data_IF_707008675630
#
_entry.id   IF_707008675630
#
_cell.length_a   1.000
_cell.length_b   1.000
_cell.length_c   1.000
_cell.angle_alpha   90.00
_cell.angle_beta   90.00
_cell.angle_gamma   90.00
#
_symmetry.space_group_name_H-M   'P 1'
#
loop_
_entity.id
_entity.type
_entity.pdbx_description
1 polymer ?
#
# COMPACT_ATOMS: atom_id res chain seq x y z
N UNK A 1 1.76 -4.51 -69.25
CA UNK A 1 1.07 -3.75 -68.82
C UNK A 1 0.36 -4.13 -68.10
N UNK A 2 -0.26 -3.91 -66.82
CA UNK A 2 -0.68 -4.90 -65.31
C UNK A 2 0.34 -5.58 -64.85
N UNK A 3 1.33 -5.12 -64.19
CA UNK A 3 1.58 -6.06 -62.93
C UNK A 3 0.25 -6.40 -62.02
N UNK A 4 0.42 -7.85 -61.35
CA UNK A 4 -0.96 -7.86 -60.67
C UNK A 4 0.15 -7.72 -59.06
N UNK A 5 0.11 -6.88 -58.15
CA UNK A 5 0.63 -6.45 -56.86
C UNK A 5 -0.36 -7.83 -56.09
N UNK A 6 0.53 -8.72 -55.38
CA UNK A 6 0.37 -9.11 -54.35
C UNK A 6 0.08 -8.70 -53.08
N UNK A 7 -1.12 -8.95 -52.63
CA UNK A 7 -1.35 -7.52 -51.55
C UNK A 7 -1.14 -8.94 -49.92
N UNK A 8 0.35 -8.76 -49.07
CA UNK A 8 0.47 -9.84 -48.28
C UNK A 8 -0.44 -9.42 -46.88
N UNK A 9 -1.68 -9.22 -46.35
CA UNK A 9 -1.78 -8.86 -45.36
C UNK A 9 -1.19 -9.58 -44.33
N UNK A 10 -0.47 -8.58 -43.75
CA UNK A 10 0.48 -8.09 -42.87
C UNK A 10 -0.69 -8.49 -41.25
N UNK A 11 -1.42 -9.54 -40.78
CA UNK A 11 -1.94 -9.53 -39.73
C UNK A 11 -0.85 -8.83 -38.47
N UNK A 12 -0.57 -7.95 -37.86
CA UNK A 12 0.14 -7.85 -36.61
C UNK A 12 -0.37 -8.46 -35.45
N UNK A 13 -0.13 -9.82 -35.19
CA UNK A 13 -0.49 -10.35 -33.95
C UNK A 13 0.81 -9.83 -33.14
N UNK A 14 -0.20 -9.11 -32.22
CA UNK A 14 0.29 -8.85 -31.25
C UNK A 14 0.68 -9.85 -30.27
N UNK A 15 1.70 -10.17 -30.20
CA UNK A 15 2.61 -10.70 -29.14
C UNK A 15 1.71 -10.27 -27.53
N UNK A 16 1.30 -10.89 -27.10
CA UNK A 16 1.33 -10.44 -25.80
C UNK A 16 2.53 -11.10 -25.15
N UNK A 17 3.11 -10.58 -24.98
CA UNK A 17 4.56 -10.74 -24.08
C UNK A 17 4.09 -11.08 -22.42
N UNK A 18 4.87 -12.24 -22.58
CA UNK A 18 4.56 -12.73 -20.87
C UNK A 18 4.99 -11.57 -19.69
N UNK A 19 3.97 -10.90 -19.39
CA UNK A 19 4.04 -9.61 -18.11
C UNK A 19 4.87 -10.40 -16.89
N UNK A 20 6.52 -9.74 -16.92
CA UNK A 20 7.25 -9.96 -15.81
C UNK A 20 6.44 -10.06 -14.84
N UNK A 21 6.02 -11.10 -13.91
CA UNK A 21 5.49 -11.29 -12.29
C UNK A 21 6.11 -9.87 -11.68
N UNK A 22 5.69 -9.27 -10.92
CA UNK A 22 6.14 -7.47 -10.40
C UNK A 22 6.64 -8.31 -8.68
N UNK A 23 7.54 -7.97 -8.16
CA UNK A 23 7.63 -8.24 -6.80
C UNK A 23 7.35 -7.19 -6.14
N UNK A 24 5.52 -6.45 -6.40
CA UNK A 24 5.64 -5.19 -5.31
C UNK A 24 3.98 -5.63 -5.55
N UNK A 25 3.37 -4.64 -4.68
CA UNK A 25 1.58 -4.30 -4.82
C UNK A 25 1.35 -3.83 -6.25
N UNK A 26 0.36 -4.83 -7.22
CA UNK A 26 -0.32 -4.55 -8.39
C UNK A 26 -1.42 -5.28 -8.59
N UNK A 27 -2.40 -4.28 -9.39
CA UNK A 27 -3.41 -5.54 -9.68
C UNK A 27 -3.59 -5.37 -11.32
N UNK A 28 -3.49 -6.49 -12.40
CA UNK A 28 -3.07 -6.40 -13.66
C UNK A 28 -4.56 -6.50 -13.99
N UNK A 29 -5.42 -7.24 -13.31
CA UNK A 29 -7.05 -7.31 -14.01
C UNK A 29 -7.54 -6.11 -13.59
N UNK A 30 -8.00 -4.87 -14.37
CA UNK A 30 -8.76 -3.57 -14.19
C UNK A 30 -10.34 -3.93 -13.72
N UNK A 31 -10.74 -5.45 -14.14
CA UNK A 31 -11.88 -5.76 -13.29
C UNK A 31 -11.61 -6.02 -11.82
N UNK A 32 -10.68 -6.04 -11.32
CA UNK A 32 -10.15 -6.71 -9.51
C UNK A 32 -9.83 -5.38 -9.26
N UNK A 33 -10.76 -4.92 -8.31
CA UNK A 33 -10.63 -3.88 -7.50
C UNK A 33 -11.20 -4.02 -5.85
N UNK A 34 -10.46 -2.89 -4.89
CA UNK A 34 -10.56 -3.30 -3.66
C UNK A 34 -9.92 -4.48 -2.97
N UNK A 35 -8.77 -4.33 -2.96
CA UNK A 35 -7.69 -5.77 -2.54
C UNK A 35 -7.01 -5.52 -1.46
N UNK A 36 -7.38 -5.58 -0.37
CA UNK A 36 -7.00 -5.81 1.18
C UNK A 36 -6.09 -7.07 1.43
N UNK A 37 -4.54 -6.55 2.07
CA UNK A 37 -4.13 -7.99 2.88
C UNK A 37 -3.89 -7.25 4.13
N UNK A 38 -4.72 -7.90 4.94
CA UNK A 38 -4.73 -7.46 6.76
C UNK A 38 -4.32 -8.46 7.43
N UNK A 39 -4.10 -8.53 8.42
CA UNK A 39 -3.74 -10.02 9.63
C UNK A 39 -5.02 -9.76 10.29
N UNK A 40 -5.13 -11.26 10.19
CA UNK A 40 -6.57 -11.86 11.14
C UNK A 40 -7.01 -11.11 12.33
N UNK A 41 -7.65 -10.64 12.78
CA UNK A 41 -7.69 -9.72 14.10
C UNK A 41 -9.38 -10.15 14.82
N UNK A 42 -9.73 -9.57 15.36
CA UNK A 42 -11.27 -9.33 15.66
C UNK A 42 -12.09 -8.48 15.12
N UNK A 43 -11.47 -7.58 14.92
CA UNK A 43 -12.29 -6.19 14.88
C UNK A 43 -12.65 -6.09 13.85
N UNK A 44 -13.19 -5.23 13.20
CA UNK A 44 -13.61 -4.27 11.88
C UNK A 44 -12.86 -3.47 11.45
N UNK A 45 -11.60 -2.67 12.12
CA UNK A 45 -10.65 -1.75 11.84
C UNK A 45 -9.34 -2.58 11.62
N UNK A 46 -9.43 -4.36 11.11
CA UNK A 46 -8.60 -4.88 11.06
C UNK A 46 -7.96 -4.26 9.54
N UNK A 47 -8.75 -3.98 8.68
CA UNK A 47 -8.57 -3.21 7.28
C UNK A 47 -7.38 -2.20 7.34
N UNK A 48 -7.32 -1.59 8.54
CA UNK A 48 -6.27 0.10 8.51
C UNK A 48 -4.68 -1.04 8.64
N UNK A 49 -4.49 -2.12 9.09
CA UNK A 49 -3.21 -2.41 9.69
C UNK A 49 -2.39 -3.30 8.83
N UNK A 50 -0.85 -2.15 8.43
CA UNK A 50 -0.21 -3.31 7.48
C UNK A 50 -0.25 -4.81 7.33
N UNK A 51 0.10 -5.26 6.16
CA UNK A 51 0.15 -6.25 5.88
C UNK A 51 1.74 -7.35 6.92
N UNK A 52 1.62 -7.28 7.91
CA UNK A 52 2.85 -7.12 8.69
C UNK A 52 1.87 -8.44 9.81
N UNK A 53 2.70 -9.79 9.72
CA UNK A 53 1.85 -10.82 10.74
C UNK A 53 3.01 -11.28 11.42
N UNK A 54 2.94 -11.70 12.73
CA UNK A 54 3.88 -12.62 13.31
C UNK A 54 3.80 -14.12 13.18
N UNK A 55 5.18 -14.25 13.18
CA UNK A 55 4.68 -16.31 12.39
C UNK A 55 3.86 -16.65 13.38
N UNK A 56 2.85 -17.77 12.41
CA UNK A 56 1.90 -18.53 12.91
C UNK A 56 0.69 -17.55 13.14
N UNK A 57 0.67 -16.27 13.06
CA UNK A 57 -0.69 -15.72 13.07
C UNK A 57 -1.27 -15.90 11.85
N UNK A 58 -2.44 -15.65 10.96
CA UNK A 58 -3.22 -16.24 9.82
C UNK A 58 -3.58 -14.97 9.22
N UNK A 59 -3.18 -14.85 8.22
CA UNK A 59 -3.98 -13.60 7.68
C UNK A 59 -5.24 -13.41 6.70
N UNK A 60 -5.83 -12.50 5.92
CA UNK A 60 -6.85 -12.17 5.40
C UNK A 60 -6.46 -11.82 3.49
N UNK A 61 -6.86 -12.54 2.73
CA UNK A 61 -6.79 -11.70 1.19
C UNK A 61 -8.25 -11.90 1.01
N UNK A 62 -8.64 -10.20 0.77
CA UNK A 62 -10.12 -10.05 0.30
C UNK A 62 -10.06 -9.24 -1.37
N UNK A 63 -11.11 -9.68 -2.09
CA UNK A 63 -10.70 -8.59 -3.01
C UNK A 63 -12.10 -8.71 -3.72
N UNK A 64 -12.80 -7.59 -4.66
CA UNK A 64 -13.81 -7.58 -5.92
C UNK A 64 -13.74 -7.65 -7.11
N UNK A 65 -14.21 -8.64 -7.61
CA UNK A 65 -13.92 -8.62 -9.27
C UNK A 65 -15.46 -8.15 -9.67
N UNK A 66 -15.24 -7.34 -10.36
CA UNK A 66 -16.65 -6.62 -11.11
C UNK A 66 -16.99 -7.38 -12.47
N UNK A 67 -17.61 -8.40 -12.35
CA UNK A 67 -18.18 -9.34 -13.24
C UNK A 67 -19.41 -10.02 -12.32
N UNK A 68 -20.35 -10.53 -13.16
CA UNK A 68 -21.37 -11.53 -13.08
C UNK A 68 -21.33 -12.74 -12.84
N UNK A 69 -19.55 -13.61 -12.76
CA UNK A 69 -19.93 -15.43 -13.06
C UNK A 69 -18.38 -14.85 -11.69
N UNK A 70 -18.72 -15.87 -10.95
CA UNK A 70 -17.35 -16.39 -10.08
C UNK A 70 -16.45 -16.98 -10.69
N UNK A 71 -15.11 -16.99 -10.57
CA UNK A 71 -14.21 -17.93 -11.84
C UNK A 71 -13.35 -17.98 -10.12
N UNK A 72 -12.47 -18.95 -10.43
CA UNK A 72 -11.62 -19.91 -9.21
C UNK A 72 -10.54 -19.33 -9.57
N UNK A 73 -9.86 -18.72 -8.05
CA UNK A 73 -8.82 -18.09 -8.32
C UNK A 73 -7.57 -18.91 -7.18
N UNK A 74 -6.25 -19.25 -7.61
CA UNK A 74 -4.93 -19.78 -6.39
C UNK A 74 -4.01 -18.58 -6.16
N UNK A 75 -3.80 -18.73 -4.91
CA UNK A 75 -2.40 -17.73 -4.41
C UNK A 75 -1.47 -18.93 -4.00
N UNK A 76 -0.42 -18.10 -4.75
CA UNK A 76 1.11 -18.66 -4.23
C UNK A 76 1.77 -18.03 -3.43
N UNK A 77 2.61 -17.92 -2.78
CA UNK A 77 3.78 -17.35 -1.96
C UNK A 77 5.14 -17.24 -2.63
N UNK A 78 5.69 -16.07 -2.91
CA UNK A 78 7.14 -15.54 -3.79
C UNK A 78 7.99 -15.33 -2.24
N UNK A 79 8.72 -16.24 -1.67
CA UNK A 79 9.77 -15.39 -0.31
C UNK A 79 10.94 -14.25 -0.86
N UNK A 80 10.99 -13.10 -0.43
CA UNK A 80 12.01 -12.44 -1.28
C UNK A 80 12.66 -11.83 0.20
N UNK A 81 13.80 -11.14 -0.62
CA UNK A 81 14.96 -10.97 0.82
C UNK A 81 14.11 -9.32 0.77
N UNK A 82 15.48 -8.65 1.53
CA UNK A 82 15.12 -7.19 2.68
C UNK A 82 14.67 -6.45 1.02
N UNK A 83 15.58 -6.20 0.26
CA UNK A 83 15.04 -5.73 -0.90
C UNK A 83 14.09 -6.11 -2.06
N UNK A 84 13.34 -6.83 -1.62
CA UNK A 84 12.32 -7.48 -2.40
C UNK A 84 12.56 -8.27 -3.84
N UNK A 85 14.08 -8.23 -3.50
CA UNK A 85 14.49 -9.93 -4.48
C UNK A 85 14.18 -11.03 -4.22
N UNK A 86 13.85 -11.78 -5.13
CA UNK A 86 13.39 -13.60 -4.68
C UNK A 86 14.33 -13.88 -4.72
N UNK A 87 13.83 -14.82 -3.15
CA UNK A 87 14.75 -15.72 -2.68
C UNK A 87 15.34 -16.98 -3.20
N UNK A 88 16.27 -17.25 -3.02
CA UNK A 88 16.76 -18.90 -3.59
C UNK A 88 16.17 -20.15 -2.42
N UNK A 89 15.17 -19.97 -1.46
CA UNK A 89 15.08 -20.53 -0.66
C UNK A 89 13.56 -21.50 -1.13
N UNK A 90 13.43 -22.52 -1.36
CA UNK A 90 12.60 -23.49 -1.47
C UNK A 90 11.61 -23.67 -0.75
N UNK A 91 10.33 -23.57 -1.17
CA UNK A 91 8.80 -23.53 -0.57
C UNK A 91 9.22 -24.60 0.69
N UNK A 92 9.33 -25.51 0.57
CA UNK A 92 9.37 -26.31 1.73
C UNK A 92 9.92 -25.70 3.15
N UNK A 93 11.31 -24.85 2.64
CA UNK A 93 11.65 -24.25 4.21
C UNK A 93 10.93 -23.17 4.65
N UNK A 94 9.85 -22.38 4.04
CA UNK A 94 9.27 -21.44 4.27
C UNK A 94 7.64 -22.16 4.51
N UNK A 95 7.03 -23.03 4.45
CA UNK A 95 6.06 -23.12 4.20
C UNK A 95 5.66 -24.76 4.29
N UNK A 96 4.97 -25.44 5.42
CA UNK A 96 4.62 -27.04 5.42
C UNK A 96 3.90 -27.38 5.00
N UNK A 97 3.13 -26.91 3.92
CA UNK A 97 2.06 -27.08 2.54
C UNK A 97 2.53 -26.93 1.81
N UNK A 98 1.89 -27.51 0.54
CA UNK A 98 1.84 -26.98 -0.83
C UNK A 98 1.48 -25.47 -1.06
N UNK A 99 2.32 -24.87 -1.39
CA UNK A 99 2.58 -23.42 -1.87
C UNK A 99 1.51 -23.00 -3.48
N UNK A 100 0.60 -23.42 -3.02
CA UNK A 100 -0.77 -23.15 -3.84
C UNK A 100 -2.10 -23.56 -3.46
N UNK A 101 -2.96 -22.32 -2.62
CA UNK A 101 -3.97 -22.07 -2.11
C UNK A 101 -5.34 -21.65 -3.06
N UNK A 102 -6.40 -22.42 -2.60
CA UNK A 102 -7.36 -22.38 -3.67
C UNK A 102 -8.38 -21.26 -3.02
N UNK A 103 -9.06 -19.86 -3.63
CA UNK A 103 -9.68 -19.19 -2.49
C UNK A 103 -11.34 -20.08 -3.67
N UNK A 104 -12.03 -20.44 -2.59
CA UNK A 104 -13.61 -21.36 -2.80
C UNK A 104 -14.38 -20.76 -2.19
N UNK A 105 -13.86 -19.32 -1.14
CA UNK A 105 -15.28 -18.63 -0.23
C UNK A 105 -15.40 -16.88 -1.41
N UNK A 106 -16.21 -17.20 -2.02
CA UNK A 106 -17.00 -15.96 -2.50
C UNK A 106 -18.42 -15.88 -2.46
N UNK A 107 -18.80 -14.40 -2.46
CA UNK A 107 -20.28 -13.86 -2.32
C UNK A 107 -20.67 -13.10 -3.64
N UNK A 108 -21.49 -13.45 -4.00
CA UNK A 108 -22.33 -12.08 -4.86
C UNK A 108 -22.30 -10.91 -4.17
N UNK A 109 -22.53 -9.71 -4.84
CA UNK A 109 -22.81 -8.71 -4.42
C UNK A 109 -24.64 -8.63 -4.51
N UNK A 110 -24.75 -7.54 -3.49
CA UNK A 110 -26.52 -7.92 -3.14
C UNK A 110 -27.25 -6.16 -2.87
N UNK A 111 -28.45 -6.27 -3.55
CA UNK A 111 -28.83 -5.14 -3.76
C UNK A 111 -27.96 -4.23 -4.25
N UNK A 112 -26.87 -4.04 -5.37
CA UNK A 112 -26.04 -3.26 -5.96
C UNK A 112 -26.36 -2.92 -7.44
N UNK A 113 -26.12 -1.42 -8.15
CA UNK A 113 -26.30 -1.79 -9.10
C UNK A 113 -25.33 -1.70 -9.78
N UNK A 114 -23.93 -2.27 -9.34
CA UNK A 114 -22.28 -2.28 -9.84
C UNK A 114 -22.86 -3.80 -9.27
N UNK A 115 -22.42 -4.90 -10.01
CA UNK A 115 -22.32 -6.24 -9.94
C UNK A 115 -20.99 -6.65 -9.48
N UNK A 116 -20.79 -7.28 -8.70
CA UNK A 116 -19.65 -8.17 -8.50
C UNK A 116 -19.94 -9.71 -7.48
N UNK A 117 -18.03 -9.92 -7.40
CA UNK A 117 -18.04 -11.09 -6.73
C UNK A 117 -16.80 -10.67 -5.99
N UNK A 118 -17.39 -10.94 -4.24
CA UNK A 118 -16.17 -10.77 -3.03
C UNK A 118 -15.87 -12.36 -2.89
N UNK A 119 -14.42 -11.77 -3.09
CA UNK A 119 -13.30 -13.13 -2.71
C UNK A 119 -13.33 -12.81 -1.53
N UNK A 120 -13.04 -13.68 -0.26
CA UNK A 120 -12.30 -13.63 0.94
C UNK A 120 -11.60 -15.04 1.37
N UNK A 121 -10.32 -15.11 1.94
CA UNK A 121 -9.37 -16.17 1.92
C UNK A 121 -9.19 -15.98 3.33
N UNK A 122 -8.79 -16.80 4.00
CA UNK A 122 -8.28 -16.78 4.96
C UNK A 122 -6.41 -17.52 4.73
N UNK A 123 -5.45 -17.00 4.96
CA UNK A 123 -4.32 -17.80 4.52
C UNK A 123 -3.32 -17.93 5.63
N UNK A 124 -2.67 -18.99 5.88
CA UNK A 124 -1.67 -19.26 6.74
C UNK A 124 -0.39 -18.77 6.57
N UNK A 125 0.44 -17.90 7.67
CA UNK A 125 1.50 -17.51 7.95
C UNK A 125 2.48 -18.41 7.42
N UNK A 126 3.75 -18.18 6.92
CA UNK A 126 4.90 -18.75 6.65
C UNK A 126 5.45 -18.83 7.85
N UNK A 127 6.10 -20.18 8.05
CA UNK A 127 7.05 -20.70 8.80
C UNK A 127 8.50 -19.32 9.24
N UNK A 128 8.99 -19.57 8.19
CA UNK A 128 9.96 -18.52 8.16
C UNK A 128 9.78 -17.02 8.20
N UNK A 129 10.39 -16.19 9.14
CA UNK A 129 10.07 -14.83 9.30
C UNK A 129 11.02 -13.97 7.58
N UNK A 130 10.44 -13.00 6.86
CA UNK A 130 10.79 -12.51 6.16
C UNK A 130 10.09 -11.72 4.99
N UNK A 131 10.17 -10.97 4.12
CA UNK A 131 9.38 -10.27 3.04
C UNK A 131 8.59 -11.38 1.49
N UNK A 132 7.47 -11.46 1.85
CA UNK A 132 6.87 -12.45 0.53
C UNK A 132 5.82 -11.45 -0.23
N UNK A 133 5.39 -11.97 -1.13
CA UNK A 133 4.70 -11.61 -2.36
C UNK A 133 3.64 -12.41 -2.53
N UNK A 134 2.17 -12.17 -2.54
CA UNK A 134 1.18 -13.26 -2.58
C UNK A 134 1.37 -13.09 -4.18
N UNK A 135 1.03 -14.55 -4.83
CA UNK A 135 0.65 -13.89 -6.25
C UNK A 135 -0.71 -14.55 -6.57
N UNK A 136 -1.76 -13.93 -7.07
CA UNK A 136 -3.27 -14.47 -7.29
C UNK A 136 -3.00 -14.65 -8.71
N UNK A 137 -3.35 -15.86 -9.35
CA UNK A 137 -3.78 -16.50 -10.76
C UNK A 137 -4.98 -16.92 -11.05
N UNK A 138 -5.54 -16.66 -12.10
CA UNK A 138 -6.91 -17.50 -12.29
C UNK A 138 -6.86 -18.90 -13.05
N UNK A 139 -7.41 -19.58 -12.53
CA UNK A 139 -7.94 -20.99 -13.58
C UNK A 139 -6.55 -22.02 -13.76
N UNK A 140 -6.11 -22.14 -12.86
CA UNK A 140 -5.12 -22.86 -12.27
C UNK A 140 -3.81 -22.63 -13.51
N UNK A 141 -3.71 -21.65 -14.56
CA UNK A 141 -2.72 -20.89 -14.81
C UNK A 141 -1.81 -19.81 -14.25
N UNK A 142 -0.27 -20.41 -13.57
CA UNK A 142 0.35 -19.40 -13.09
C UNK A 142 0.50 -18.07 -14.03
N UNK A 143 0.73 -18.15 -15.48
CA UNK A 143 0.91 -16.95 -16.15
C UNK A 143 -0.41 -16.01 -16.28
N UNK A 144 -1.69 -16.59 -15.57
CA UNK A 144 -2.62 -15.55 -15.72
C UNK A 144 -2.48 -14.74 -14.12
N UNK A 145 -1.90 -14.11 -13.97
CA UNK A 145 -1.67 -13.11 -12.86
C UNK A 145 -2.57 -11.88 -12.63
N UNK A 146 -3.10 -11.91 -11.70
CA UNK A 146 -4.34 -10.69 -11.87
C UNK A 146 -4.10 -10.13 -10.45
N UNK A 147 -2.94 -10.99 -9.96
CA UNK A 147 -2.93 -9.82 -8.14
C UNK A 147 -1.44 -9.93 -7.89
N UNK A 148 -0.36 -9.62 -7.61
CA UNK A 148 0.71 -9.32 -6.62
C UNK A 148 0.70 -8.30 -5.33
N UNK A 149 0.73 -8.91 -4.10
CA UNK A 149 0.82 -8.01 -3.30
C UNK A 149 2.03 -8.40 -2.06
N UNK A 150 2.51 -7.76 -1.67
CA UNK A 150 3.41 -7.69 -0.69
C UNK A 150 2.89 -7.65 0.70
N UNK A 151 3.13 -8.97 1.42
CA UNK A 151 3.17 -9.23 2.74
C UNK A 151 4.72 -9.13 3.82
N UNK A 152 4.33 -8.91 4.54
CA UNK A 152 5.58 -9.40 6.30
C UNK A 152 5.45 -10.51 7.05
N UNK A 153 6.29 -11.17 7.45
CA UNK A 153 6.31 -12.01 8.58
C UNK A 153 7.17 -11.82 9.26
N UNK A 154 7.18 -11.11 10.36
CA UNK A 154 8.26 -11.00 11.27
C UNK A 154 7.95 -12.27 12.96
N UNK A 155 9.43 -12.32 13.84
CA UNK A 155 9.72 -12.75 14.51
C UNK A 155 10.53 -12.34 15.49
N UNK A 156 9.41 -12.32 16.73
CA UNK A 156 9.74 -10.83 17.65
C UNK A 156 11.32 -11.27 18.65
N UNK A 157 11.99 -11.65 18.04
CA UNK A 157 13.52 -11.92 18.70
C UNK A 157 14.20 -10.33 19.33
N UNK A 158 13.83 -9.21 18.99
CA UNK A 158 14.47 -8.02 19.38
C UNK A 158 13.43 -7.33 20.02
N UNK A 159 14.02 -6.48 20.76
CA UNK A 159 12.79 -5.34 21.42
C UNK A 159 13.68 -4.10 21.10
N UNK A 160 12.78 -2.68 20.76
CA UNK A 160 12.89 -1.57 20.54
C UNK A 160 13.04 -1.40 22.30
N UNK A 161 14.23 -0.27 22.13
CA UNK A 161 14.67 0.04 23.39
C UNK A 161 15.09 1.56 23.22
N UNK A 162 15.20 2.70 24.05
CA UNK A 162 15.93 3.98 24.49
C UNK A 162 16.52 4.14 25.73
N UNK A 163 16.88 5.20 26.15
CA UNK A 163 17.81 5.85 27.76
C UNK A 163 17.00 6.34 27.89
N UNK A 164 15.65 7.38 27.42
CA UNK A 164 14.60 7.67 27.69
C UNK A 164 13.31 7.50 27.58
N UNK A 165 13.44 5.91 27.13
CA UNK A 165 11.79 5.18 26.98
C UNK A 165 11.71 4.77 25.56
N UNK A 166 10.55 4.86 25.08
CA UNK A 166 10.08 4.70 24.00
C UNK A 166 10.86 4.99 22.94
N UNK A 167 10.78 4.49 21.36
CA UNK A 167 11.46 5.25 20.32
C UNK A 167 11.04 7.04 20.52
N UNK A 168 11.55 7.85 19.28
CA UNK A 168 11.76 9.56 19.56
C UNK A 168 11.70 9.87 17.77
N UNK A 169 10.08 10.34 17.78
CA UNK A 169 10.47 11.47 16.59
C UNK A 169 10.54 13.13 16.78
N UNK A 170 11.88 13.21 16.61
CA UNK A 170 12.54 14.56 16.77
C UNK A 170 11.99 15.44 15.62
N UNK A 171 11.91 16.47 16.18
CA UNK A 171 11.27 17.84 14.75
C UNK A 171 12.29 18.68 14.64
N UNK A 172 13.64 18.35 14.01
CA UNK A 172 14.78 18.68 14.07
C UNK A 172 14.60 19.75 12.69
N UNK A 173 13.60 20.23 11.84
CA UNK A 173 13.67 20.95 11.32
C UNK A 173 11.77 21.58 11.23
N UNK A 174 10.62 22.36 11.56
CA UNK A 174 9.51 22.78 11.06
C UNK A 174 8.75 22.13 10.07
N UNK A 175 9.66 21.54 9.05
CA UNK A 175 9.48 20.78 8.35
C UNK A 175 9.18 19.04 7.99
N UNK A 176 10.16 18.51 8.82
CA UNK A 176 11.14 17.22 8.71
C UNK A 176 10.70 16.25 9.86
N UNK A 177 10.09 15.19 10.22
CA UNK A 177 10.34 14.28 11.04
C UNK A 177 11.38 13.23 11.03
N UNK A 178 12.35 13.33 11.99
CA UNK A 178 13.62 12.45 12.39
C UNK A 178 13.65 11.25 13.62
N UNK A 179 13.55 10.14 12.84
CA UNK A 179 13.44 8.60 14.33
C UNK A 179 14.80 8.61 14.45
N UNK A 180 14.39 8.60 16.05
CA UNK A 180 15.57 7.84 16.65
C UNK A 180 15.33 6.84 17.15
N UNK A 181 16.19 5.24 17.70
CA UNK A 181 15.69 4.71 18.26
C UNK A 181 17.45 3.14 18.53
N UNK A 182 16.56 2.57 19.36
CA UNK A 182 17.81 1.50 19.82
C UNK A 182 17.14 -0.22 19.62
N UNK A 183 17.86 -0.83 18.94
CA UNK A 183 17.50 -2.18 19.32
C UNK A 183 18.47 -2.87 20.02
N UNK A 184 17.27 -3.45 20.53
CA UNK A 184 18.06 -4.48 21.59
C UNK A 184 18.05 -5.85 21.20
N UNK A 185 19.26 -6.99 20.95
CA UNK A 185 19.28 -7.95 20.52
C UNK A 185 20.22 -9.21 21.55
N UNK A 186 19.47 -9.00 22.81
CA UNK A 186 20.31 -9.59 23.89
C UNK A 186 19.65 -11.02 23.82
N UNK A 187 18.36 -11.21 23.43
CA UNK A 187 17.53 -12.59 22.79
C UNK A 187 18.58 -13.59 22.41
N UNK A 188 19.33 -13.07 21.50
CA UNK A 188 20.08 -13.49 20.18
C UNK A 188 21.48 -13.70 20.42
N UNK A 189 22.21 -14.00 19.51
CA UNK A 189 23.74 -14.17 19.38
C UNK A 189 24.16 -13.28 17.97
N UNK A 190 24.56 -12.24 17.56
CA UNK A 190 24.96 -12.01 16.49
C UNK A 190 26.33 -11.47 16.37
N UNK A 191 26.97 -12.40 15.40
CA UNK A 191 28.69 -12.29 15.42
C UNK A 191 29.11 -10.57 14.81
N UNK A 192 28.24 -10.41 13.90
CA UNK A 192 28.49 -9.22 12.94
C UNK A 192 27.46 -8.05 12.99
N UNK A 193 26.89 -7.45 13.98
CA UNK A 193 25.93 -6.34 13.61
C UNK A 193 25.43 -5.39 12.57
N UNK A 194 27.21 -5.26 12.12
CA UNK A 194 27.48 -4.12 11.29
C UNK A 194 27.15 -4.66 10.07
N UNK A 195 27.06 -5.70 9.54
CA UNK A 195 27.02 -6.57 8.36
C UNK A 195 25.94 -7.35 8.44
N UNK A 196 25.16 -7.88 9.23
CA UNK A 196 24.18 -8.94 9.56
C UNK A 196 23.17 -8.44 9.71
N UNK A 197 23.14 -7.04 10.16
CA UNK A 197 21.76 -6.52 10.34
C UNK A 197 21.68 -4.97 9.57
N UNK A 198 20.39 -5.25 9.65
CA UNK A 198 19.95 -3.86 8.50
C UNK A 198 18.37 -3.21 8.81
N UNK A 199 18.40 -2.09 9.04
CA UNK A 199 16.96 -1.77 9.09
C UNK A 199 16.10 -0.92 7.60
N UNK A 200 14.78 -0.69 7.71
CA UNK A 200 13.79 -0.56 6.87
C UNK A 200 12.99 0.74 7.63
N UNK A 201 12.89 1.20 7.13
CA UNK A 201 11.96 2.51 7.44
C UNK A 201 10.56 2.88 6.85
N UNK A 202 9.27 2.90 7.26
CA UNK A 202 8.40 3.71 6.10
C UNK A 202 7.66 4.19 6.82
N UNK A 203 7.25 5.11 6.04
CA UNK A 203 6.38 6.22 6.82
C UNK A 203 4.62 6.19 5.76
N UNK A 204 3.91 6.19 6.84
CA UNK A 204 2.42 5.90 6.56
C UNK A 204 2.48 4.70 5.55
N UNK A 205 2.79 3.49 5.79
CA UNK A 205 2.65 2.01 4.96
C UNK A 205 3.55 2.15 3.45
N UNK A 206 4.13 3.19 3.29
CA UNK A 206 4.78 3.63 2.07
C UNK A 206 6.08 2.80 1.80
N UNK A 207 6.16 2.24 0.46
CA UNK A 207 7.10 1.75 0.23
C UNK A 207 7.99 2.54 -1.05
N UNK A 208 7.23 3.88 -1.36
CA UNK A 208 8.07 4.54 -2.79
C UNK A 208 8.62 5.54 -1.92
N UNK A 209 8.79 6.00 -0.74
CA UNK A 209 9.33 6.93 0.05
C UNK A 209 10.23 6.23 1.12
N UNK A 210 10.45 5.27 1.28
CA UNK A 210 10.75 4.07 2.90
C UNK A 210 12.40 4.57 2.66
N UNK A 211 12.90 3.75 3.92
CA UNK A 211 14.37 4.33 4.02
C UNK A 211 15.16 2.67 4.22
N UNK A 212 15.64 2.46 3.56
CA UNK A 212 16.55 1.04 3.06
C UNK A 212 17.66 1.17 3.87
N UNK A 213 18.13 -0.03 3.97
CA UNK A 213 19.53 -0.66 4.52
C UNK A 213 20.11 0.12 5.42
N UNK A 214 19.51 0.65 6.41
CA UNK A 214 20.13 1.47 7.38
C UNK A 214 20.72 0.86 8.42
N UNK A 215 22.62 1.36 8.71
CA UNK A 215 22.93 0.36 9.32
C UNK A 215 22.94 1.34 11.08
N UNK A 216 23.32 0.77 12.08
CA UNK A 216 23.48 0.82 13.11
C UNK A 216 24.41 2.37 13.75
N UNK A 217 24.43 3.22 14.02
CA UNK A 217 25.89 4.70 14.35
C UNK A 217 26.24 3.90 15.35
N UNK A 218 25.99 3.38 16.04
CA UNK A 218 26.68 2.37 17.40
C UNK A 218 26.36 1.21 17.70
N UNK A 219 27.38 0.50 17.80
CA UNK A 219 27.13 -0.68 18.36
C UNK A 219 27.98 -1.09 20.02
N UNK A 220 26.59 -1.28 20.58
CA UNK A 220 27.12 -1.77 22.44
C UNK A 220 26.96 -3.05 22.63
N UNK A 221 28.52 -3.83 22.18
CA UNK A 221 28.52 -4.78 22.22
C UNK A 221 27.92 -5.66 23.18
N UNK A 222 28.96 -4.98 24.97
CA UNK A 222 28.47 -5.44 25.93
C UNK A 222 27.34 -5.60 26.82
N UNK A 223 26.71 -4.58 26.02
CA UNK A 223 24.85 -4.72 26.44
C UNK A 223 23.96 -4.77 25.12
N UNK A 224 24.16 -6.05 24.15
CA UNK A 224 24.03 -6.08 22.83
C UNK A 224 22.80 -5.64 22.31
N UNK A 225 23.34 -3.83 21.97
CA UNK A 225 22.38 -3.01 21.59
C UNK A 225 22.62 -2.20 19.86
N UNK A 226 21.82 -1.83 19.57
CA UNK A 226 22.26 -1.31 18.17
C UNK A 226 21.40 0.07 18.31
N UNK A 227 22.37 1.46 18.34
CA UNK A 227 21.83 2.37 17.94
C UNK A 227 21.53 3.31 16.30
N UNK A 228 20.00 3.91 16.55
CA UNK A 228 20.51 4.26 14.97
C UNK A 228 19.79 6.12 15.57
N UNK A 229 20.80 7.15 15.78
CA UNK A 229 20.96 8.14 15.84
C UNK A 229 21.62 9.17 14.67
N UNK A 230 20.55 9.28 13.50
CA UNK A 230 21.42 9.96 12.72
C UNK A 230 20.46 11.30 12.83
N UNK A 231 21.76 11.83 12.59
CA UNK A 231 21.65 14.16 11.91
C UNK A 231 21.72 14.07 10.99
N UNK A 232 21.77 12.85 9.97
CA UNK A 232 21.54 13.31 8.69
C UNK A 232 20.18 12.34 7.91
N UNK A 233 19.97 12.31 6.39
CA UNK A 233 18.66 12.45 6.06
C UNK A 233 18.34 10.84 6.22
N UNK A 234 19.02 9.82 6.69
CA UNK A 234 18.83 8.45 6.66
C UNK A 234 17.65 7.78 7.52
N UNK A 235 17.20 8.67 8.65
CA UNK A 235 16.00 8.48 9.19
C UNK A 235 15.24 9.56 9.05
N UNK A 236 15.50 10.52 8.31
CA UNK A 236 14.89 11.99 8.38
C UNK A 236 13.08 11.82 6.94
N UNK A 237 12.41 11.89 7.41
CA UNK A 237 11.43 11.90 6.33
C UNK A 237 10.63 13.82 6.49
N UNK A 238 10.29 13.90 5.12
CA UNK A 238 9.02 15.16 5.27
C UNK A 238 7.96 14.95 6.08
N UNK A 239 7.51 15.88 6.69
CA UNK A 239 6.49 15.92 7.82
C UNK A 239 5.09 15.65 6.65
N UNK A 240 5.40 16.12 5.56
CA UNK A 240 3.68 15.90 4.81
C UNK A 240 2.78 17.06 5.49
N UNK A 241 1.47 16.21 5.02
CA UNK A 241 0.52 16.90 6.37
C UNK A 241 -1.10 16.09 6.56
N UNK A 242 -1.54 16.36 7.29
CA UNK A 242 -2.67 15.38 7.36
C UNK A 242 -3.60 14.57 6.11
N UNK A 243 -3.61 13.46 5.15
CA UNK A 243 -4.48 13.67 3.90
C UNK A 243 -5.61 14.09 4.19
N UNK A 244 -5.86 14.70 2.97
CA UNK A 244 -7.18 14.85 2.51
C UNK A 244 -8.46 14.03 2.48
N UNK A 245 -8.96 13.38 2.81
CA UNK A 245 -10.49 12.73 3.20
C UNK A 245 -11.96 12.77 2.15
N UNK A 246 -12.85 11.88 2.06
CA UNK A 246 -13.78 12.09 2.07
C UNK A 246 -15.06 10.88 2.58
N UNK A 247 -16.30 10.84 2.49
CA UNK A 247 -16.99 9.57 3.15
C UNK A 247 -17.99 9.92 2.10
N UNK A 248 -17.87 8.09 1.54
CA UNK A 248 -18.59 7.99 0.87
C UNK A 248 -19.10 6.48 1.52
N UNK A 249 -19.57 6.41 2.71
CA UNK A 249 -20.09 5.32 3.34
C UNK A 249 -21.72 5.18 3.14
N UNK A 250 -22.32 6.24 2.58
CA UNK A 250 -23.29 6.58 2.33
C UNK A 250 -23.86 7.11 1.11
N UNK A 251 -25.06 6.51 -0.06
CA UNK A 251 -25.16 6.93 -1.35
C UNK A 251 -26.50 7.97 -1.33
N UNK A 252 -26.92 7.63 -0.16
CA UNK A 252 -28.64 8.32 0.07
C UNK A 252 -28.16 10.13 0.54
N UNK A 253 -27.24 10.28 1.52
CA UNK A 253 -26.72 11.19 2.04
C UNK A 253 -25.42 11.70 2.13
N UNK A 254 -25.03 12.90 1.30
CA UNK A 254 -23.59 13.28 1.20
C UNK A 254 -22.76 12.87 2.44
N UNK A 255 -22.28 12.64 2.42
CA UNK A 255 -21.10 12.31 3.63
C UNK A 255 -20.22 13.99 3.49
N UNK A 256 -18.75 13.68 4.68
CA UNK A 256 -18.20 14.64 5.06
C UNK A 256 -17.61 14.99 3.19
N UNK A 257 -17.33 15.91 2.29
CA UNK A 257 -16.39 15.75 1.11
C UNK A 257 -16.98 15.58 0.31
N UNK A 258 -18.60 15.03 0.27
CA UNK A 258 -19.12 14.73 -1.28
C UNK A 258 -19.65 16.05 -1.73
N UNK A 259 -19.78 16.36 -2.40
CA UNK A 259 -20.44 17.58 -3.07
C UNK A 259 -21.60 17.04 -4.01
N UNK A 260 -21.85 16.21 -3.99
CA UNK A 260 -22.82 15.86 -5.07
C UNK A 260 -22.67 13.85 -5.94
N UNK A 261 -23.96 13.29 -5.80
CA UNK A 261 -24.02 11.78 -6.33
C UNK A 261 -24.97 12.17 -6.96
N UNK A 262 -25.10 11.20 -8.42
CA UNK A 262 -25.94 10.85 -9.33
C UNK A 262 -25.68 9.50 -9.93
N UNK A 263 -27.03 9.28 -9.79
CA UNK A 263 -27.68 7.67 -10.31
C UNK A 263 -27.93 7.65 -12.01
N UNK A 264 -27.22 6.89 -12.38
CA UNK A 264 -27.46 7.02 -14.04
C UNK A 264 -27.73 5.84 -14.55
N UNK A 265 -28.74 5.31 -15.30
CA UNK A 265 -29.08 3.95 -15.20
C UNK A 265 -28.43 2.50 -14.46
N UNK A 266 -26.98 1.85 -14.44
CA UNK A 266 -26.42 0.93 -14.03
C UNK A 266 -25.15 1.54 -13.45
N UNK A 267 -25.15 2.72 -13.20
CA UNK A 267 -23.74 3.83 -13.02
C UNK A 267 -24.30 4.61 -11.78
N UNK A 268 -23.33 4.70 -10.75
CA UNK A 268 -23.04 6.11 -9.42
C UNK A 268 -21.61 7.17 -10.06
N UNK A 269 -22.22 8.07 -10.17
CA UNK A 269 -21.25 8.95 -10.08
C UNK A 269 -21.22 10.14 -9.18
N UNK A 270 -20.01 10.29 -8.64
CA UNK A 270 -19.73 11.09 -7.90
C UNK A 270 -18.91 12.27 -7.61
N UNK A 271 -19.01 13.64 -6.63
CA UNK A 271 -17.60 14.14 -6.83
C UNK A 271 -17.20 14.75 -5.47
N UNK A 272 -16.28 14.59 -4.91
CA UNK A 272 -15.79 15.08 -4.18
C UNK A 272 -15.48 16.61 -4.05
N UNK A 273 -15.80 17.16 -2.90
CA UNK A 273 -15.25 18.60 -3.13
C UNK A 273 -14.33 19.21 -3.23
N UNK A 274 -13.95 20.76 -3.97
CA UNK A 274 -13.38 21.13 -4.87
C UNK A 274 -11.92 21.28 -3.85
N UNK A 275 -10.84 21.02 -4.24
CA UNK A 275 -9.79 21.17 -3.55
C UNK A 275 -8.81 22.33 -3.69
N UNK A 276 -7.91 22.92 -2.88
CA UNK A 276 -6.89 24.01 -3.13
C UNK A 276 -5.41 23.45 -2.46
N UNK A 277 -4.71 23.68 -3.22
CA UNK A 277 -2.90 23.43 -2.42
C UNK A 277 -3.30 23.90 -1.01
N UNK A 278 -2.66 23.45 -0.03
CA UNK A 278 -2.67 23.54 1.39
C UNK A 278 -1.00 23.52 1.59
N UNK A 279 0.02 24.21 0.97
CA UNK A 279 1.23 23.80 0.72
C UNK A 279 1.53 25.37 1.80
N UNK A 280 0.94 26.55 1.41
CA UNK A 280 0.98 27.66 2.15
C UNK A 280 0.22 28.36 3.20
N UNK A 281 -0.65 27.23 3.81
CA UNK A 281 -1.55 27.61 5.11
C UNK A 281 -1.34 26.94 6.21
N UNK A 282 -1.27 27.29 7.53
CA UNK A 282 -0.78 27.25 8.71
C UNK A 282 -1.85 26.03 8.90
N UNK A 283 -0.65 25.00 9.38
CA UNK A 283 -0.97 23.90 9.93
C UNK A 283 -2.53 23.66 10.56
N UNK A 284 -2.85 22.57 10.85
CA UNK A 284 -4.33 22.47 11.29
C UNK A 284 -4.47 20.51 11.96
N UNK A 285 -4.32 21.05 13.25
CA UNK A 285 -4.11 19.96 14.33
C UNK A 285 -5.60 18.68 14.29
N UNK A 286 -6.87 19.66 13.99
CA UNK A 286 -7.97 19.03 13.67
C UNK A 286 -8.47 18.02 13.10
N UNK A 287 -7.70 17.89 11.86
CA UNK A 287 -7.89 16.42 11.05
C UNK A 287 -7.58 15.35 11.62
N UNK A 288 -7.87 14.98 11.80
CA UNK A 288 -8.05 13.12 11.94
C UNK A 288 -8.30 12.19 10.52
N UNK A 289 -7.37 11.90 10.11
CA UNK A 289 -7.10 11.22 9.11
C UNK A 289 -6.81 9.28 9.61
N UNK A 290 -6.46 8.60 8.63
CA UNK A 290 -6.42 7.41 8.51
C UNK A 290 -5.06 7.27 7.90
N UNK A 291 -4.45 8.06 8.09
CA UNK A 291 -2.50 8.02 7.34
C UNK A 291 -2.32 7.69 5.91
N UNK A 292 -3.88 8.20 4.98
CA UNK A 292 -3.45 7.50 3.66
C UNK A 292 -4.15 6.33 3.38
N UNK A 293 -4.90 5.63 4.30
CA UNK A 293 -5.68 4.35 4.26
C UNK A 293 -7.30 4.24 3.69
N UNK A 294 -7.79 3.80 3.66
CA UNK A 294 -9.28 3.55 3.50
C UNK A 294 -9.89 2.71 4.11
N UNK A 295 -11.32 2.72 4.41
CA UNK A 295 -11.49 1.58 4.90
C UNK A 295 -13.24 1.36 4.42
N UNK A 296 -13.17 -0.07 4.06
CA UNK A 296 -15.04 -0.11 3.24
C UNK A 296 -15.73 -0.53 4.21
N UNK A 297 -17.20 0.29 4.34
CA UNK A 297 -17.93 0.10 5.47
C UNK A 297 -19.23 0.98 4.82
N UNK A 298 -20.17 0.28 5.18
CA UNK A 298 -21.69 0.78 5.14
C UNK A 298 -22.56 1.67 6.27
N UNK A 299 -22.39 2.93 6.67
CA UNK A 299 -23.73 2.90 7.36
C UNK A 299 -25.28 2.80 7.79
N UNK A 300 -25.69 1.99 6.03
CA UNK A 300 -27.12 1.73 6.22
C UNK A 300 -27.14 0.35 6.12
N UNK A 301 -26.17 -0.05 5.25
CA UNK A 301 -25.97 -1.46 5.30
C UNK A 301 -25.70 -2.54 6.25
N UNK A 302 -25.70 -4.01 6.40
CA UNK A 302 -25.67 -4.71 7.42
C UNK A 302 -24.33 -5.66 7.05
N UNK A 303 -23.79 -5.70 5.65
CA UNK A 303 -22.80 -6.50 5.19
C UNK A 303 -22.18 -5.55 4.14
N UNK A 304 -21.06 -4.76 5.01
CA UNK A 304 -20.32 -3.50 4.11
C UNK A 304 -19.44 -4.72 2.42
N UNK A 305 -19.28 -5.93 2.87
CA UNK A 305 -18.40 -6.27 1.54
C UNK A 305 -19.49 -6.67 0.66
N UNK A 306 -20.45 -7.12 0.70
CA UNK A 306 -21.58 -7.73 -0.84
C UNK A 306 -22.49 -6.62 -0.84
N UNK A 307 -23.05 -5.63 0.15
CA UNK A 307 -24.22 -4.52 -0.13
C UNK A 307 -23.70 -3.25 -0.19
N UNK A 308 -22.73 -2.55 -0.54
CA UNK A 308 -22.04 -1.76 -0.94
C UNK A 308 -21.66 -1.58 -2.59
N UNK A 309 -22.19 -0.52 -3.17
CA UNK A 309 -21.96 -0.19 -4.35
C UNK A 309 -20.45 0.45 -4.75
N UNK A 310 -20.13 0.32 -6.00
CA UNK A 310 -19.24 1.45 -6.64
C UNK A 310 -19.93 2.52 -7.44
N UNK A 311 -18.99 3.47 -7.09
CA UNK A 311 -19.13 4.79 -7.94
C UNK A 311 -18.04 5.13 -8.61
N UNK A 312 -18.30 5.98 -9.29
CA UNK A 312 -17.28 6.66 -10.31
C UNK A 312 -17.23 8.13 -9.60
N UNK A 313 -16.29 8.45 -8.57
CA UNK A 313 -15.80 9.35 -7.70
C UNK A 313 -14.92 10.64 -8.59
N UNK A 314 -15.26 11.89 -8.97
CA UNK A 314 -14.64 12.61 -9.17
C UNK A 314 -13.70 13.76 -8.51
N UNK A 315 -12.47 13.97 -8.73
CA UNK A 315 -11.34 14.81 -8.39
C UNK A 315 -10.94 15.83 -8.98
N UNK A 316 -11.22 17.19 -8.04
CA UNK A 316 -10.97 18.52 -8.75
C UNK A 316 -10.12 19.21 -7.84
N UNK A 317 -8.57 19.79 -8.59
CA UNK A 317 -7.83 20.27 -7.77
C UNK A 317 -7.48 21.50 -8.43
N UNK A 318 -8.09 22.97 -7.67
CA UNK A 318 -7.73 24.25 -8.41
C UNK A 318 -6.60 25.02 -8.24
N UNK A 319 -5.67 24.37 -8.94
CA UNK A 319 -4.87 25.33 -8.99
C UNK A 319 -4.21 25.64 -10.19
N UNK A 320 -3.25 26.71 -10.48
CA UNK A 320 -2.91 27.03 -11.77
C UNK A 320 -1.39 25.99 -12.53
N UNK A 321 -1.49 25.93 -13.77
CA UNK A 321 -0.45 24.86 -14.29
C UNK A 321 0.80 24.91 -13.85
N UNK A 322 1.27 23.97 -13.56
CA UNK A 322 2.78 23.44 -13.07
C UNK A 322 3.41 22.59 -14.01
N UNK A 323 4.91 22.63 -14.43
CA UNK A 323 6.08 21.58 -15.34
C UNK A 323 6.03 20.66 -14.39
N UNK A 324 4.80 19.81 -14.20
CA UNK A 324 5.26 18.67 -13.87
C UNK A 324 3.47 17.91 -13.60
N UNK A 325 3.89 16.78 -13.63
CA UNK A 325 2.65 15.63 -13.76
C UNK A 325 2.18 15.94 -12.00
N UNK A 326 0.59 15.83 -12.08
CA UNK A 326 -0.24 15.96 -10.68
C UNK A 326 -0.60 14.61 -10.90
N UNK A 327 -0.80 13.68 -9.85
CA UNK A 327 -1.19 12.30 -9.40
C UNK A 327 -2.08 11.97 -8.01
N UNK A 328 -3.13 11.62 -8.32
CA UNK A 328 -4.17 11.07 -7.18
C UNK A 328 -3.41 10.01 -6.38
N UNK A 329 -3.00 10.16 -4.73
CA UNK A 329 -2.13 8.87 -4.41
C UNK A 329 -2.70 9.04 -2.74
N UNK A 330 -2.63 7.87 -2.59
CA UNK A 330 -3.37 7.05 -1.42
C UNK A 330 -3.14 5.66 -1.95
N UNK A 331 -3.26 4.58 -0.80
CA UNK A 331 -3.75 3.44 -0.40
C UNK A 331 -4.97 3.24 -1.93
N UNK A 332 -5.88 4.13 -1.33
CA UNK A 332 -6.69 3.94 -3.15
C UNK A 332 -6.25 3.82 -4.21
N UNK A 333 -4.91 3.87 -4.30
CA UNK A 333 -4.06 3.49 -5.55
C UNK A 333 -3.12 3.14 -5.54
N UNK A 334 -2.99 1.98 -4.69
CA UNK A 334 -1.79 1.41 -4.02
C UNK A 334 -0.82 2.02 -4.18
N UNK A 335 -0.59 3.39 -3.82
CA UNK A 335 0.35 4.22 -4.07
C UNK A 335 0.99 4.33 -5.55
N UNK A 336 0.48 3.71 -6.38
CA UNK A 336 0.45 3.91 -7.96
C UNK A 336 0.64 4.85 -8.95
N UNK A 337 1.30 5.59 -9.16
CA UNK A 337 1.72 6.49 -10.27
C UNK A 337 1.50 5.95 -11.52
N UNK A 338 0.24 5.76 -12.18
CA UNK A 338 0.07 5.30 -13.23
C UNK A 338 -0.63 6.11 -14.15
N UNK A 339 -0.72 5.69 -15.75
CA UNK A 339 -1.66 6.78 -16.13
C UNK A 339 -3.63 7.04 -15.73
N UNK A 340 -3.75 6.32 -15.45
CA UNK A 340 -5.32 6.22 -14.62
C UNK A 340 -5.36 6.91 -13.92
N UNK A 341 -4.31 7.03 -12.71
CA UNK A 341 -4.12 8.11 -11.52
C UNK A 341 -3.53 9.33 -11.97
N UNK A 342 -2.92 9.81 -13.02
CA UNK A 342 -2.79 11.20 -13.61
C UNK A 342 -3.83 12.19 -13.81
N UNK A 343 -4.09 13.29 -13.08
CA UNK A 343 -4.89 14.26 -13.35
C UNK A 343 -4.41 15.12 -14.35
N UNK A 344 -6.05 15.28 -15.19
CA UNK A 344 -5.66 16.10 -16.50
C UNK A 344 -5.92 17.69 -16.38
N UNK A 345 -4.87 18.76 -16.93
CA UNK A 345 -5.34 19.86 -16.29
C UNK A 345 -6.37 20.58 -17.58
N UNK A 346 -7.05 21.01 -16.76
CA UNK A 346 -8.08 21.97 -17.91
C UNK A 346 -8.27 23.19 -17.73
N UNK A 347 -7.54 23.95 -18.39
CA UNK A 347 -7.36 26.03 -18.79
C UNK A 347 -8.87 26.44 -19.26
N UNK A 348 -9.34 26.07 -19.14
CA UNK A 348 -10.75 26.49 -18.80
C UNK A 348 -11.72 26.85 -18.15
N UNK A 349 -11.13 25.95 -16.60
CA UNK A 349 -11.44 26.18 -15.39
C UNK A 349 -10.10 26.43 -14.36
N UNK A 350 -8.93 26.25 -14.63
CA UNK A 350 -7.90 26.58 -13.97
C UNK A 350 -7.48 25.67 -13.16
N UNK A 351 -8.26 24.06 -13.19
CA UNK A 351 -8.24 23.16 -12.58
C UNK A 351 -7.77 21.47 -13.05
N UNK A 352 -6.85 20.54 -12.02
CA UNK A 352 -6.73 19.34 -12.46
C UNK A 352 -8.14 18.22 -12.40
N UNK A 353 -8.34 17.62 -13.33
CA UNK A 353 -9.51 16.68 -12.77
C UNK A 353 -8.62 15.31 -12.83
N UNK A 354 -9.53 14.42 -12.48
CA UNK A 354 -9.49 12.90 -12.33
C UNK A 354 -10.45 12.07 -11.63
N UNK A 355 -10.69 10.77 -11.97
CA UNK A 355 -11.74 10.06 -11.37
C UNK A 355 -11.25 8.53 -11.20
N UNK A 356 -11.95 8.25 -10.44
CA UNK A 356 -11.56 6.84 -9.98
C UNK A 356 -12.43 5.92 -9.44
N UNK A 357 -12.85 4.61 -9.13
CA UNK A 357 -13.90 3.93 -9.23
C UNK A 357 -13.41 3.10 -7.92
N UNK A 358 -14.55 3.60 -6.97
CA UNK A 358 -14.43 3.14 -5.77
C UNK A 358 -15.73 2.83 -4.82
N UNK A 359 -15.36 1.66 -4.46
CA UNK A 359 -17.02 0.94 -3.52
C UNK A 359 -17.20 2.34 -2.35
N UNK A 360 -17.88 1.69 -1.74
CA UNK A 360 -18.59 2.65 -0.45
C UNK A 360 -17.52 2.43 0.24
N UNK A 361 -17.28 3.78 1.60
CA UNK A 361 -16.05 3.45 2.18
C UNK A 361 -15.70 4.99 2.36
N UNK A 362 -14.51 5.27 3.41
CA UNK A 362 -13.93 6.20 3.59
C UNK A 362 -12.32 6.12 3.44
N UNK A 363 -12.37 7.54 2.64
CA UNK A 363 -10.77 7.21 2.29
C UNK A 363 -10.19 8.76 2.22
N UNK A 364 -8.59 8.41 2.36
CA UNK A 364 -8.23 9.28 2.32
C UNK A 364 -7.25 9.21 0.99
N UNK A 365 -6.53 10.29 0.71
CA UNK A 365 -5.64 10.54 -0.58
C UNK A 365 -5.33 11.86 -0.38
N UNK A 366 -4.00 12.40 -1.55
CA UNK A 366 -3.00 13.40 -1.27
C UNK A 366 -2.88 13.20 -3.01
N UNK A 367 -2.81 14.67 -3.24
CA UNK A 367 -2.15 14.92 -4.47
C UNK A 367 -0.51 14.91 -4.77
N UNK A 368 0.26 14.14 -5.36
CA UNK A 368 1.81 13.92 -5.54
C UNK A 368 1.81 14.54 -6.87
N UNK A 369 3.33 14.78 -6.51
CA UNK A 369 3.80 15.89 -7.84
C UNK A 369 5.13 15.31 -8.30
N UNK A 370 5.30 14.71 -9.61
CA UNK A 370 6.37 14.50 -10.47
C UNK A 370 7.23 15.45 -11.06
N UNK A 371 7.65 16.05 -10.72
CA UNK A 371 8.87 16.87 -11.52
C UNK A 371 10.04 17.15 -11.07
N UNK A 372 11.12 17.51 -12.00
CA UNK A 372 12.21 18.13 -11.59
C UNK A 372 12.60 19.20 -10.81
N UNK A 373 12.30 20.09 -10.61
CA UNK A 373 12.19 20.85 -9.75
C UNK A 373 11.19 21.24 -9.03
N UNK A 374 10.00 20.64 -8.79
CA UNK A 374 8.94 20.57 -7.55
C UNK A 374 9.46 19.29 -6.40
N UNK A 375 9.09 19.86 -5.34
CA UNK A 375 8.53 18.65 -3.88
C UNK A 375 7.28 17.49 -4.57
N UNK A 376 7.24 16.78 -4.11
CA UNK A 376 6.32 15.48 -4.17
C UNK A 376 5.01 16.26 -3.42
N UNK A 377 5.04 16.75 -2.85
CA UNK A 377 4.64 17.02 -1.58
C UNK A 377 4.13 18.78 -1.67
N UNK A 378 4.29 19.30 -3.04
CA UNK A 378 4.10 20.77 -3.63
C UNK A 378 2.51 21.41 -3.09
N UNK A 379 1.56 20.59 -3.06
CA UNK A 379 0.63 21.07 -3.52
C UNK A 379 -0.29 20.58 -1.87
N UNK A 380 0.45 19.79 -0.96
CA UNK A 380 -0.24 19.28 0.39
C UNK A 380 0.91 20.74 1.68
N UNK A 381 2.17 20.55 1.21
CA UNK A 381 2.88 21.26 2.26
C UNK A 381 3.87 19.85 3.14
N UNK A 382 4.61 20.67 3.91
CA UNK A 382 5.58 19.72 4.84
C UNK A 382 5.01 20.61 6.30
N UNK A 383 4.75 19.30 7.34
CA UNK A 383 4.90 19.81 8.46
C UNK A 383 5.22 18.36 9.66
N UNK A 384 6.42 19.27 10.50
CA UNK A 384 7.19 18.58 11.37
C UNK A 384 5.91 17.99 12.59
N UNK A 385 4.92 18.85 12.74
CA UNK A 385 3.71 18.25 13.13
C UNK A 385 2.65 17.40 13.34
N UNK A 386 2.50 17.00 11.87
CA UNK A 386 1.38 16.22 10.96
C UNK A 386 2.20 14.34 11.85
N UNK A 387 1.00 13.74 11.96
CA UNK A 387 0.45 12.99 12.53
C UNK A 387 0.85 11.64 11.64
N UNK A 388 2.29 11.15 11.42
CA UNK A 388 2.42 9.86 11.02
C UNK A 388 2.56 8.99 11.83
N UNK A 389 2.23 7.24 10.74
CA UNK A 389 2.59 6.61 10.96
C UNK A 389 3.95 6.08 10.75
N UNK A 390 5.25 5.94 11.40
CA UNK A 390 6.06 4.92 11.09
C UNK A 390 6.23 3.56 11.55
N UNK A 391 6.73 2.56 10.38
CA UNK A 391 7.08 1.12 10.73
C UNK A 391 8.93 1.22 10.70
N UNK A 392 9.12 0.53 11.67
CA UNK A 392 10.70 0.13 11.73
C UNK A 392 10.51 -1.59 11.34
N UNK A 393 11.37 -2.11 10.50
CA UNK A 393 11.54 -3.46 10.01
C UNK A 393 12.79 -3.75 10.08
N UNK A 394 13.16 -4.67 11.25
CA UNK A 394 14.93 -4.85 11.50
C UNK A 394 15.15 -6.42 10.88
N UNK A 395 15.93 -6.50 9.66
CA UNK A 395 16.35 -7.82 9.02
C UNK A 395 17.54 -7.94 9.80
N UNK A 396 17.87 -9.11 9.61
CA UNK A 396 19.27 -9.91 9.90
C UNK A 396 19.47 -11.35 8.96
N UNK A 397 20.40 -11.52 8.76
CA UNK A 397 20.67 -12.34 7.63
C UNK A 397 22.00 -13.00 8.60
N UNK A 398 21.67 -14.61 8.74
CA UNK A 398 22.60 -15.29 9.39
C UNK A 398 23.26 -15.97 8.06
N UNK A 399 24.63 -15.92 8.40
CA UNK A 399 25.33 -16.42 7.64
C UNK A 399 25.20 -18.37 6.99
N UNK A 400 24.59 -18.81 7.60
CA UNK A 400 24.30 -20.13 7.29
C UNK A 400 23.02 -20.23 6.38
N UNK A 401 22.04 -19.59 6.60
CA UNK A 401 20.92 -19.65 5.81
C UNK A 401 20.66 -18.59 4.28
N UNK A 402 22.01 -17.50 4.57
CA UNK A 402 22.63 -16.72 3.33
C UNK A 402 20.89 -16.65 2.74
N UNK A 403 19.94 -15.75 4.00
CA UNK A 403 18.47 -15.03 3.44
C UNK A 403 18.26 -13.90 4.63
N UNK A 404 17.41 -12.94 4.57
CA UNK A 404 16.79 -11.55 5.14
C UNK A 404 16.14 -12.64 5.90
N UNK A 405 15.83 -12.65 7.17
CA UNK A 405 15.07 -12.75 8.52
C UNK A 405 14.01 -11.44 8.48
N UNK A 406 13.40 -10.97 9.19
CA UNK A 406 12.57 -10.12 9.96
C UNK A 406 12.95 -10.70 11.48
N UNK A 407 13.29 -9.91 12.05
CA UNK A 407 13.75 -10.38 13.73
C UNK A 407 13.08 -9.18 14.47
N UNK A 408 12.31 -8.26 14.19
CA UNK A 408 11.89 -7.23 15.05
C UNK A 408 11.04 -6.27 13.82
N UNK A 409 10.23 -6.10 14.62
CA UNK A 409 8.60 -4.87 13.78
C UNK A 409 8.29 -3.87 14.73
N UNK A 410 8.60 -2.50 14.05
CA UNK A 410 7.32 -1.75 15.55
C UNK A 410 6.95 -0.59 14.68
N UNK A 411 5.14 -0.15 15.07
CA UNK A 411 4.73 0.59 14.67
C UNK A 411 4.85 1.99 15.76
N UNK A 412 5.22 2.72 15.01
CA UNK A 412 5.36 4.07 15.98
C UNK A 412 4.49 4.81 15.07
N UNK A 413 3.44 5.67 16.13
CA UNK A 413 2.27 7.14 15.94
C UNK A 413 3.19 7.77 16.01
N UNK A 414 2.96 9.06 15.75
CA UNK A 414 3.47 10.77 16.07
C UNK A 414 2.53 11.22 17.10
#
# INVERSE_FOLDING_TARGET
MRDLLLILLLASLKSFGQETIELANKVYDPHIKTVQVHPRGVNSNDQLLSPVVTKGQPFILEFDELFNDAYTYQVKYIRCEADWSKSLLSDLQFLKTYNEFTIENYDYSFNTLTPYVHYKVVLPSPILSGNYVLVVYADGDPNDVIITHRFMVFDNLVNFTTEFGSPIINKSSPYNQNLQFEVNYSGMEIQDPNNQVSVTILQNQRWDNAKYEIKPTFIREGDKKLEYQYFTNETTFPGGNEFRYFDMRSLKYFGERVKTVHFEKDKIYGWVDDDKSRANLAYTTEQMDLNGEYVIDNIEGKNPEIENDYAKMNFTLESEKINGKVYLAGELTNWELTKDTELTYDESTHSYKGSLVLKQGWYNYEYLVVSNNLSPNYFEGNWSETRNQYEIIVYYRPFDLGSDLIIGYLNLNQ
#
